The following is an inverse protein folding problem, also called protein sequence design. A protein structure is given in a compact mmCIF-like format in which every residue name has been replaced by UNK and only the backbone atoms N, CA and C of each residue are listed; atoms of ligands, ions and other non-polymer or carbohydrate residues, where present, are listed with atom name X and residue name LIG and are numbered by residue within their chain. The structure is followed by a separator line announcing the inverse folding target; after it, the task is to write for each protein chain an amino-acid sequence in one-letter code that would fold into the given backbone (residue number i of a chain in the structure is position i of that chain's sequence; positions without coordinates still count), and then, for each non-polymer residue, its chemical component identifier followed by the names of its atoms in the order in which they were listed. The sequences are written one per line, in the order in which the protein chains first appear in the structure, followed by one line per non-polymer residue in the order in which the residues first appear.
data_IF_715339454684
#
_entry.id   IF_715339454684
#
_cell.length_a   1.000
_cell.length_b   1.000
_cell.length_c   1.000
_cell.angle_alpha   90.00
_cell.angle_beta   90.00
_cell.angle_gamma   90.00
#
_symmetry.space_group_name_H-M   'P 1'
#
loop_
_entity.id
_entity.type
_entity.pdbx_description
1 polymer ?
#
# COMPACT_ATOMS: atom_id res chain seq x y z
N UNK A 1 -8.05 4.01 7.46
CA UNK A 1 -9.41 3.63 8.26
C UNK A 1 -9.58 3.99 9.43
N UNK A 2 -10.85 3.95 9.83
CA UNK A 2 -10.98 4.51 10.98
C UNK A 2 -12.63 3.61 11.59
N UNK A 3 -12.92 2.58 10.90
CA UNK A 3 -14.19 1.57 11.55
C UNK A 3 -15.49 2.63 10.88
N UNK A 4 -15.52 3.78 10.56
CA UNK A 4 -16.77 4.07 9.83
C UNK A 4 -16.66 4.59 8.48
N UNK A 5 -18.10 4.82 7.95
CA UNK A 5 -18.03 4.93 6.52
C UNK A 5 -18.56 3.30 5.59
N UNK A 6 -17.93 3.41 4.82
CA UNK A 6 -17.95 1.98 3.97
C UNK A 6 -17.19 1.24 4.24
N UNK A 7 -16.40 1.09 5.27
CA UNK A 7 -15.05 0.50 5.06
C UNK A 7 -15.64 -0.95 6.02
N UNK A 8 -16.85 -1.21 6.42
CA UNK A 8 -17.21 -2.67 7.23
C UNK A 8 -17.98 -2.82 5.93
N UNK A 9 -19.46 -2.46 5.06
CA UNK A 9 -19.66 -3.28 3.99
C UNK A 9 -18.26 -3.97 3.28
N UNK A 10 -17.28 -3.23 2.26
CA UNK A 10 -16.63 -3.38 1.82
C UNK A 10 -15.48 -4.44 2.18
N UNK A 11 -14.83 -4.22 3.74
CA UNK A 11 -15.00 -5.43 4.07
C UNK A 11 -15.74 -6.72 3.96
N UNK A 12 -16.89 -6.97 3.74
CA UNK A 12 -17.45 -8.25 4.16
C UNK A 12 -17.56 -8.55 2.35
N UNK A 13 -17.22 -7.65 1.18
CA UNK A 13 -17.61 -7.72 0.07
C UNK A 13 -15.70 -8.47 -0.14
N UNK A 14 -14.79 -7.95 0.28
CA UNK A 14 -13.72 -8.30 -0.06
C UNK A 14 -13.51 -9.83 0.32
N UNK A 15 -14.47 -10.38 2.13
CA UNK A 15 -14.61 -11.56 2.46
C UNK A 15 -15.27 -12.26 1.16
N UNK A 16 -16.03 -12.21 1.07
CA UNK A 16 -17.13 -12.92 -0.46
C UNK A 16 -16.47 -12.85 -1.38
N UNK A 17 -15.61 -11.82 -2.11
CA UNK A 17 -14.38 -11.98 -3.12
C UNK A 17 -13.53 -13.19 -2.78
N UNK A 18 -12.95 -13.30 -1.74
CA UNK A 18 -11.94 -13.85 -1.09
C UNK A 18 -12.51 -15.53 -1.59
N UNK A 19 -13.11 -15.76 -0.98
CA UNK A 19 -14.17 -16.88 -1.32
C UNK A 19 -14.07 -17.43 -2.23
N UNK A 20 -14.17 -16.61 -3.45
CA UNK A 20 -14.29 -16.87 -4.54
C UNK A 20 -12.58 -17.03 -5.09
N UNK A 21 -12.20 -15.97 -4.77
CA UNK A 21 -10.73 -15.98 -5.71
C UNK A 21 -9.48 -16.77 -5.18
N UNK A 22 -9.76 -17.08 -4.25
CA UNK A 22 -8.99 -17.70 -2.72
C UNK A 22 -7.63 -16.94 -2.40
N UNK A 23 -7.24 -15.65 -2.03
CA UNK A 23 -6.14 -15.30 -2.62
C UNK A 23 -5.45 -15.94 -1.27
N UNK A 24 -3.94 -15.35 -1.27
CA UNK A 24 -2.95 -16.35 -0.68
C UNK A 24 -2.65 -14.99 0.92
N UNK A 25 -3.20 -13.73 0.58
CA UNK A 25 -2.86 -12.87 1.39
C UNK A 25 -3.15 -11.51 1.00
N UNK A 26 -3.70 -10.32 1.96
CA UNK A 26 -4.10 -9.28 1.97
C UNK A 26 -2.58 -8.28 2.60
N UNK A 27 -2.58 -7.07 1.67
CA UNK A 27 -1.56 -6.04 1.39
C UNK A 27 -2.48 -4.86 1.65
N UNK A 28 -1.67 -4.33 3.15
CA UNK A 28 -2.59 -2.87 3.46
C UNK A 28 -1.81 -1.93 3.44
N UNK A 29 -1.95 -0.84 2.28
CA UNK A 29 -1.10 0.59 2.56
C UNK A 29 -1.02 1.51 3.09
N UNK A 30 -1.41 0.97 4.49
CA UNK A 30 -1.03 2.09 5.56
C UNK A 30 -2.16 2.71 5.90
N UNK A 31 -2.15 3.74 6.72
CA UNK A 31 -2.89 4.35 7.31
C UNK A 31 -4.37 3.44 7.81
N UNK A 32 -4.42 2.24 8.43
CA UNK A 32 -5.87 1.41 8.67
C UNK A 32 -5.99 2.07 10.42
N UNK A 33 -5.04 3.35 10.78
CA UNK A 33 -5.67 3.35 12.16
C UNK A 33 -5.85 5.43 12.36
N UNK A 34 -6.76 5.18 11.71
CA UNK A 34 -7.31 7.05 11.48
C UNK A 34 -8.25 7.21 13.26
N UNK A 35 -7.70 8.89 13.44
CA UNK A 35 -6.20 9.82 13.12
C UNK A 35 -5.14 9.74 13.32
N UNK A 36 -4.95 9.09 14.61
CA UNK A 36 -3.59 9.14 15.40
C UNK A 36 -2.85 7.81 15.40
N UNK A 37 -3.35 7.07 14.71
CA UNK A 37 -2.59 5.69 15.11
C UNK A 37 -2.86 4.75 16.26
N UNK A 38 -2.00 3.84 17.09
CA UNK A 38 -2.66 3.36 18.21
C UNK A 38 -1.71 3.57 18.90
N UNK A 39 -1.77 3.53 20.54
CA UNK A 39 -1.27 4.04 21.34
C UNK A 39 -0.12 2.63 21.83
N UNK A 40 -1.26 1.33 21.61
CA UNK A 40 -0.05 0.07 22.46
C UNK A 40 -0.76 -0.83 21.95
N UNK A 41 -0.23 -2.55 21.97
CA UNK A 41 -0.62 -3.62 21.75
C UNK A 41 -2.28 -3.84 21.87
N UNK A 42 -2.27 -3.05 23.50
CA UNK A 42 -4.13 -3.37 23.45
C UNK A 42 -5.15 -2.10 23.35
N UNK A 43 -5.17 -1.09 22.34
CA UNK A 43 -5.64 0.22 21.92
C UNK A 43 -6.82 -1.00 21.36
N UNK A 44 -8.02 0.08 21.89
CA UNK A 44 -8.99 -0.55 20.97
C UNK A 44 -9.41 -0.46 19.63
N UNK A 45 -8.58 0.48 19.04
CA UNK A 45 -8.98 0.52 17.52
C UNK A 45 -7.75 -0.61 16.88
N UNK A 46 -7.32 -1.49 17.72
CA UNK A 46 -6.77 -2.76 17.13
C UNK A 46 -8.79 -3.52 16.50
N UNK A 47 -9.45 -3.80 17.21
CA UNK A 47 -10.64 -4.52 17.42
C UNK A 47 -11.40 -3.80 16.04
N UNK A 48 -11.93 -2.00 16.22
CA UNK A 48 -12.92 -1.50 15.86
C UNK A 48 -12.32 -0.87 14.51
N UNK A 49 -11.22 -0.91 14.20
CA UNK A 49 -10.83 -0.95 12.63
C UNK A 49 -10.02 -2.00 12.17
N UNK A 50 -9.51 -3.23 12.52
CA UNK A 50 -8.81 -4.21 11.82
C UNK A 50 -9.92 -5.31 12.23
N UNK A 51 -9.67 -6.22 13.51
CA UNK A 51 -10.18 -7.12 13.56
C UNK A 51 -11.57 -7.50 13.90
N UNK A 52 -12.37 -6.68 13.88
CA UNK A 52 -13.93 -6.72 14.20
C UNK A 52 -14.31 -6.67 12.48
N UNK A 53 -13.61 -5.89 11.98
CA UNK A 53 -14.29 -4.83 10.62
C UNK A 53 -13.93 -6.25 9.48
N UNK A 54 -12.54 -6.49 9.25
CA UNK A 54 -11.84 -7.38 8.91
C UNK A 54 -12.29 -9.43 9.23
N UNK A 55 -13.63 -9.35 9.59
CA UNK A 55 -14.05 -10.84 10.21
C UNK A 55 -14.41 -12.07 9.64
N UNK A 56 -14.98 -11.17 8.27
CA UNK A 56 -15.15 -12.92 7.56
C UNK A 56 -14.18 -13.89 7.44
N UNK A 57 -14.73 -15.21 7.46
CA UNK A 57 -13.87 -16.34 7.88
C UNK A 57 -12.61 -16.66 6.55
N UNK A 58 -12.96 -16.28 5.02
CA UNK A 58 -12.21 -15.68 3.80
C UNK A 58 -11.17 -14.70 3.97
N UNK A 59 -10.94 -13.91 4.83
CA UNK A 59 -10.23 -13.47 5.65
C UNK A 59 -9.15 -13.45 6.40
N UNK A 60 -8.99 -14.41 6.99
CA UNK A 60 -8.35 -14.81 8.24
C UNK A 60 -6.88 -15.13 7.37
N UNK A 61 -6.53 -15.06 6.79
CA UNK A 61 -5.07 -14.74 6.06
C UNK A 61 -4.19 -13.95 6.47
N UNK A 62 -2.65 -14.09 6.04
CA UNK A 62 -1.66 -12.95 6.45
C UNK A 62 -1.74 -11.63 6.11
N UNK A 63 -1.96 -11.06 6.70
CA UNK A 63 -1.81 -9.22 6.13
C UNK A 63 -0.82 -8.74 6.44
N UNK A 64 0.16 -7.97 5.73
CA UNK A 64 1.33 -7.72 4.82
C UNK A 64 1.14 -5.82 4.90
N UNK A 65 1.19 -5.20 6.02
CA UNK A 65 0.72 -4.06 6.10
C UNK A 65 2.26 -3.14 5.74
N UNK A 66 2.07 -1.44 5.20
CA UNK A 66 3.08 -0.74 5.93
C UNK A 66 2.19 0.41 6.62
N UNK A 67 3.31 1.26 6.83
CA UNK A 67 3.07 2.22 8.03
C UNK A 67 2.71 3.23 7.09
N UNK A 68 0.87 4.05 7.36
CA UNK A 68 1.23 5.70 6.44
C UNK A 68 1.32 6.86 7.57
N UNK A 69 1.09 7.75 7.61
CA UNK A 69 1.15 8.97 7.97
C UNK A 69 1.02 9.40 9.31
N UNK A 70 -0.31 8.08 9.55
CA UNK A 70 -1.84 7.80 10.30
C UNK A 70 -1.10 6.88 11.63
N UNK A 71 -0.19 6.45 11.51
CA UNK A 71 0.14 5.20 12.09
C UNK A 71 1.70 6.09 12.91
N UNK A 72 2.24 7.13 11.97
CA UNK A 72 3.23 8.16 12.89
C UNK A 72 2.77 9.15 13.39
N UNK A 73 1.49 9.20 13.95
CA UNK A 73 1.14 10.09 15.09
C UNK A 73 1.06 9.01 16.36
N UNK A 74 0.78 7.85 15.98
CA UNK A 74 0.89 7.23 17.06
C UNK A 74 2.17 6.67 17.71
N UNK A 75 2.16 5.13 18.45
CA UNK A 75 2.87 4.69 18.43
C UNK A 75 3.27 3.09 17.15
N UNK A 76 4.57 3.33 16.22
CA UNK A 76 4.74 2.74 15.13
C UNK A 76 5.22 1.86 15.68
N UNK A 77 6.07 1.25 16.75
CA UNK A 77 6.49 0.37 17.52
C UNK A 77 5.36 -0.82 17.51
N UNK A 78 4.48 -0.07 18.35
CA UNK A 78 3.34 -1.20 19.08
C UNK A 78 2.40 -1.75 17.38
N UNK A 79 2.52 -0.79 16.16
CA UNK A 79 1.91 -0.93 14.97
C UNK A 79 2.74 -2.26 14.48
N UNK A 80 4.02 -2.36 14.30
CA UNK A 80 5.01 -3.69 14.04
C UNK A 80 4.77 -4.21 15.22
N UNK A 81 4.75 -4.55 16.41
CA UNK A 81 4.88 -5.60 16.87
C UNK A 81 3.47 -6.20 17.07
N UNK A 82 2.13 -5.68 16.16
CA UNK A 82 1.03 -6.46 16.62
C UNK A 82 0.86 -7.67 16.05
N UNK A 83 1.98 -8.56 15.04
CA UNK A 83 2.10 -9.97 14.97
C UNK A 83 2.12 -10.81 16.31
N UNK A 84 2.67 -9.56 17.41
CA UNK A 84 2.78 -10.63 18.84
C UNK A 84 1.44 -11.00 19.20
N UNK A 85 0.17 -10.22 19.06
CA UNK A 85 -0.84 -10.47 19.50
C UNK A 85 -2.22 -10.93 18.45
N UNK A 86 -1.75 -10.82 17.04
CA UNK A 86 -2.70 -11.17 15.84
C UNK A 86 -1.84 -11.78 15.01
N UNK A 87 -2.46 -13.58 15.12
CA UNK A 87 -1.07 -14.08 14.25
C UNK A 87 -1.54 -13.67 12.42
N UNK A 88 -2.81 -12.98 11.98
CA UNK A 88 -2.64 -12.13 10.77
C UNK A 88 -1.48 -11.45 10.30
N UNK A 89 -0.94 -10.58 11.47
CA UNK A 89 -0.28 -9.39 11.32
C UNK A 89 1.05 -9.66 11.14
N UNK A 90 1.56 -9.49 10.18
CA UNK A 90 2.79 -9.41 9.42
C UNK A 90 3.80 -8.88 9.13
N UNK A 91 4.13 -8.11 9.96
CA UNK A 91 5.23 -7.08 9.79
C UNK A 91 6.69 -6.89 10.27
N UNK A 92 7.66 -7.67 10.27
CA UNK A 92 8.74 -7.93 10.48
C UNK A 92 9.72 -6.92 10.82
N UNK A 93 9.55 -5.96 10.00
CA UNK A 93 10.45 -4.60 10.02
C UNK A 93 9.49 -3.28 9.49
N UNK A 94 9.54 -2.03 9.76
CA UNK A 94 8.95 -0.86 8.82
C UNK A 94 9.10 -0.97 7.59
N UNK A 95 10.47 -1.98 6.59
CA UNK A 95 10.58 -1.78 5.49
C UNK A 95 10.88 -3.41 4.90
N UNK A 96 10.11 -4.17 4.14
CA UNK A 96 10.79 -5.39 3.96
C UNK A 96 10.23 -5.92 2.88
N UNK A 97 10.56 -7.02 2.48
CA UNK A 97 10.05 -8.19 0.96
C UNK A 97 9.58 -9.21 1.64
N UNK A 98 8.34 -9.85 0.58
CA UNK A 98 7.88 -10.71 0.89
C UNK A 98 8.47 -11.83 -0.79
N UNK A 99 8.67 -12.96 -0.62
CA UNK A 99 8.19 -13.49 -2.09
C UNK A 99 7.33 -14.81 -1.94
N UNK A 100 6.50 -14.67 -3.21
CA UNK A 100 5.61 -15.75 -3.34
C UNK A 100 5.98 -16.53 -4.45
N UNK A 101 5.60 -18.30 -4.31
CA UNK A 101 6.42 -18.84 -5.39
C UNK A 101 4.82 -20.00 -5.60
N UNK A 102 4.54 -19.77 -6.40
CA UNK A 102 3.55 -20.86 -7.29
C UNK A 102 3.77 -21.60 -8.58
N UNK A 103 3.90 -23.16 -8.51
CA UNK A 103 4.75 -23.52 -9.59
C UNK A 103 5.69 -22.52 -9.86
N UNK A 104 5.82 -22.06 -11.04
CA UNK A 104 6.71 -21.64 -12.02
C UNK A 104 6.87 -20.09 -11.86
N UNK A 105 5.85 -19.73 -11.07
CA UNK A 105 5.58 -18.66 -11.32
C UNK A 105 6.43 -17.97 -9.91
N UNK A 106 7.03 -16.67 -9.81
CA UNK A 106 7.22 -15.87 -8.78
C UNK A 106 7.46 -14.63 -8.53
N UNK A 107 6.61 -13.88 -7.53
CA UNK A 107 6.51 -12.64 -7.24
C UNK A 107 7.08 -12.24 -6.15
N UNK A 108 7.99 -10.85 -6.16
CA UNK A 108 8.34 -10.33 -5.03
C UNK A 108 7.67 -8.70 -4.85
N UNK A 109 6.92 -8.68 -3.17
CA UNK A 109 6.40 -7.85 -2.94
C UNK A 109 7.45 -7.21 -2.23
N UNK A 110 7.83 -5.57 -2.55
CA UNK A 110 8.43 -5.43 -1.71
C UNK A 110 7.53 -3.32 -0.93
N UNK A 111 7.70 -4.06 0.61
CA UNK A 111 7.37 -3.27 1.28
C UNK A 111 7.82 -1.92 1.67
N UNK A 112 7.31 -0.85 1.33
CA UNK A 112 8.49 0.78 1.91
C UNK A 112 7.30 1.11 3.13
N UNK A 113 8.29 1.66 4.01
CA UNK A 113 7.60 2.59 4.89
C UNK A 113 8.09 4.77 4.11
N UNK A 114 7.35 4.81 3.79
CA UNK A 114 7.38 6.27 2.94
C UNK A 114 7.09 7.47 3.41
N UNK A 115 6.85 7.29 5.05
CA UNK A 115 6.68 8.88 5.85
C UNK A 115 7.81 9.29 6.15
N UNK A 116 8.74 8.95 6.49
CA UNK A 116 10.17 9.19 6.78
C UNK A 116 11.15 9.64 5.47
N UNK A 117 10.60 9.09 4.09
CA UNK A 117 10.98 9.72 2.86
C UNK A 117 10.60 11.41 2.22
N UNK A 118 9.45 11.73 3.48
CA UNK A 118 8.93 12.79 2.93
C UNK A 118 9.39 14.30 4.27
N UNK A 119 9.71 14.95 3.57
CA UNK A 119 10.66 16.12 4.67
C UNK A 119 9.54 16.39 5.35
N UNK A 120 8.05 17.29 4.84
CA UNK A 120 7.03 18.22 5.75
C UNK A 120 6.79 17.21 7.25
N UNK A 121 6.95 15.58 6.87
CA UNK A 121 6.71 14.69 8.32
C UNK A 121 7.79 14.56 8.91
N UNK A 122 9.23 14.29 8.60
CA UNK A 122 10.26 14.33 9.43
C UNK A 122 11.04 15.84 10.44
N UNK A 123 9.96 16.86 9.65
CA UNK A 123 10.26 18.45 10.47
C UNK A 123 9.48 18.47 11.10
N UNK A 124 8.29 17.61 11.57
CA UNK A 124 7.09 18.21 12.46
C UNK A 124 6.82 17.04 13.12
N UNK A 125 7.76 16.75 14.48
CA UNK A 125 8.22 15.98 15.02
C UNK A 125 7.15 16.03 16.27
N UNK A 126 6.61 17.38 16.24
CA UNK A 126 5.12 17.68 17.36
C UNK A 126 4.00 16.45 17.34
N UNK A 127 3.81 15.80 15.71
CA UNK A 127 3.20 15.34 14.95
C UNK A 127 3.45 13.77 14.86
N UNK A 128 4.60 14.26 14.08
CA UNK A 128 4.51 12.58 13.89
C UNK A 128 6.37 12.26 14.20
N UNK A 129 6.65 11.77 16.03
CA UNK A 129 7.62 11.69 17.04
C UNK A 129 8.40 10.89 16.03
N UNK A 130 8.26 9.93 15.34
CA UNK A 130 9.23 8.67 14.89
C UNK A 130 9.90 9.38 13.79
N UNK A 131 9.46 10.16 12.48
CA UNK A 131 9.33 10.11 11.20
C UNK A 131 10.89 10.35 11.36
N UNK A 132 11.30 11.64 11.77
CA UNK A 132 12.75 12.16 12.00
C UNK A 132 13.63 11.43 12.58
N UNK A 133 13.35 10.00 13.00
CA UNK A 133 14.04 9.12 13.92
C UNK A 133 14.78 7.70 12.56
N UNK A 134 13.84 7.98 12.12
CA UNK A 134 14.19 6.70 10.84
C UNK A 134 15.55 7.28 9.95
N UNK A 135 15.92 5.81 9.64
CA UNK A 135 17.14 6.58 8.58
C UNK A 135 16.75 6.27 7.13
N UNK A 136 16.46 7.40 6.74
CA UNK A 136 16.09 7.18 5.06
C UNK A 136 16.97 6.85 4.62
N UNK A 137 17.63 7.13 3.82
CA UNK A 137 18.86 6.63 3.43
C UNK A 137 19.60 5.35 3.45
N UNK A 138 19.10 4.55 4.89
CA UNK A 138 19.83 3.20 5.02
C UNK A 138 18.91 2.70 4.28
N UNK A 139 17.14 2.74 4.11
CA UNK A 139 15.54 2.26 3.34
C UNK A 139 16.28 2.20 1.74
N UNK A 140 16.85 3.63 1.88
CA UNK A 140 16.95 3.57 0.10
C UNK A 140 18.24 2.67 -0.76
N UNK A 141 18.96 2.22 0.38
CA UNK A 141 20.29 1.72 0.04
C UNK A 141 19.46 0.18 0.15
N UNK A 142 18.92 -0.12 0.93
CA UNK A 142 18.47 -1.62 1.06
C UNK A 142 17.20 -2.24 0.11
N UNK A 143 16.38 -0.86 -0.34
CA UNK A 143 15.67 -1.15 -1.80
C UNK A 143 16.81 -1.16 -3.24
N UNK A 144 17.65 -0.69 -3.06
CA UNK A 144 18.56 -0.87 -4.29
C UNK A 144 19.51 -1.93 -4.29
N UNK A 145 19.97 -2.65 -2.93
CA UNK A 145 19.92 -3.75 -2.99
C UNK A 145 19.43 -4.70 -3.22
N UNK A 146 17.68 -4.98 -2.77
CA UNK A 146 16.82 -5.58 -2.73
C UNK A 146 16.28 -5.53 -4.40
N UNK A 147 16.54 -4.75 -5.20
CA UNK A 147 16.06 -4.52 -6.35
C UNK A 147 16.84 -5.11 -7.61
N UNK A 148 18.31 -4.43 -6.91
CA UNK A 148 19.72 -5.32 -7.53
C UNK A 148 19.62 -7.21 -7.38
N UNK A 149 18.82 -7.85 -6.68
CA UNK A 149 19.59 -9.01 -6.06
C UNK A 149 17.73 -9.52 -6.87
N UNK A 150 16.85 -8.67 -7.06
CA UNK A 150 15.66 -9.82 -7.66
C UNK A 150 15.77 -10.62 -8.74
N UNK A 151 15.33 -11.52 -8.14
CA UNK A 151 15.02 -12.79 -9.99
C UNK A 151 13.97 -13.43 -10.37
N UNK A 152 12.83 -12.35 -9.28
CA UNK A 152 11.46 -13.31 -9.46
C UNK A 152 10.79 -12.46 -10.70
N UNK A 153 9.75 -13.31 -11.42
CA UNK A 153 8.96 -12.98 -12.38
C UNK A 153 8.76 -11.55 -12.58
N UNK A 154 8.21 -11.48 -11.25
CA UNK A 154 7.37 -9.96 -11.07
C UNK A 154 8.46 -9.04 -9.86
N UNK A 155 8.16 -7.91 -10.10
CA UNK A 155 8.23 -7.35 -8.45
C UNK A 155 7.51 -6.00 -8.52
N UNK A 156 6.49 -6.56 -7.46
CA UNK A 156 5.91 -5.17 -7.17
C UNK A 156 6.30 -3.66 -5.82
N UNK A 157 6.28 -2.80 -6.03
CA UNK A 157 6.78 -1.84 -5.12
C UNK A 157 5.89 -1.64 -3.98
N UNK A 158 5.22 -1.48 -3.26
CA UNK A 158 4.13 -0.75 -2.27
C UNK A 158 4.76 0.23 -1.17
N UNK A 159 3.65 1.22 -1.42
CA UNK A 159 4.28 2.21 -0.56
C UNK A 159 3.20 2.95 0.73
N UNK A 160 3.21 3.68 1.59
CA UNK A 160 1.61 4.61 1.40
C UNK A 160 1.84 5.95 0.84
N UNK A 161 2.49 6.41 0.57
CA UNK A 161 2.44 8.38 -0.23
C UNK A 161 2.64 7.75 -1.81
N UNK A 162 1.93 8.61 -2.38
CA UNK A 162 2.13 8.34 -3.95
C UNK A 162 2.99 9.20 -4.41
N UNK A 163 3.73 8.57 -5.82
CA UNK A 163 4.80 9.44 -6.33
C UNK A 163 4.15 10.33 -7.33
N UNK A 164 3.23 10.16 -7.80
CA UNK A 164 2.30 11.05 -9.11
C UNK A 164 1.25 10.11 -8.44
N UNK A 165 0.49 11.38 -8.25
CA UNK A 165 -1.20 11.77 -7.98
C UNK A 165 -2.08 12.92 -8.20
N UNK A 166 -3.05 13.14 -9.06
CA UNK A 166 -3.83 14.18 -8.89
C UNK A 166 -4.56 14.54 -7.03
N UNK A 167 -4.24 15.34 -6.48
CA UNK A 167 -4.61 15.55 -5.47
C UNK A 167 -4.16 16.61 -4.60
N UNK A 168 -5.58 17.06 -3.97
CA UNK A 168 -5.38 18.38 -3.02
C UNK A 168 -4.26 18.55 -1.93
N UNK A 169 -3.53 17.42 -1.56
CA UNK A 169 -2.19 17.49 -0.89
C UNK A 169 -1.27 18.33 -1.23
N UNK A 170 -0.17 18.16 -0.63
CA UNK A 170 1.29 19.25 -0.31
C UNK A 170 2.14 18.71 -1.60
N UNK A 171 1.89 19.12 -2.72
CA UNK A 171 3.20 18.96 -3.10
C UNK A 171 4.06 18.72 -3.55
N UNK A 172 5.23 19.26 -2.29
CA UNK A 172 6.20 18.49 -1.95
C UNK A 172 6.14 17.33 -1.41
N UNK A 173 5.06 16.49 -0.72
CA UNK A 173 5.33 14.73 -0.63
C UNK A 173 5.59 14.50 -1.74
N UNK A 174 4.63 15.02 -2.57
CA UNK A 174 5.53 13.77 -4.42
C UNK A 174 6.37 14.21 -4.65
N UNK A 175 6.80 15.80 -4.22
CA UNK A 175 8.73 15.96 -5.01
C UNK A 175 9.94 15.08 -4.57
N UNK A 176 9.24 15.07 -3.00
CA UNK A 176 10.01 14.30 -1.99
C UNK A 176 10.10 13.02 -2.86
N UNK A 177 9.29 12.57 -2.59
CA UNK A 177 9.19 10.87 -3.32
C UNK A 177 9.55 10.67 -4.47
N UNK A 178 9.23 11.53 -5.75
CA UNK A 178 9.92 11.72 -7.05
C UNK A 178 11.35 11.79 -6.65
N UNK A 179 12.23 12.86 -6.08
CA UNK A 179 13.21 12.95 -5.71
C UNK A 179 14.31 12.04 -5.03
N UNK A 180 13.29 10.69 -4.12
CA UNK A 180 14.33 10.08 -3.40
C UNK A 180 13.94 8.64 -4.07
N UNK A 181 13.07 8.75 -4.41
CA UNK A 181 12.57 7.22 -4.60
C UNK A 181 12.54 6.70 -6.15
N UNK A 182 12.60 7.86 -7.19
CA UNK A 182 12.16 7.50 -8.56
C UNK A 182 13.78 7.02 -8.95
N UNK A 183 14.97 7.43 -8.31
CA UNK A 183 15.98 7.24 -8.92
C UNK A 183 16.46 5.64 -8.48
N UNK A 184 16.31 5.15 -7.56
CA UNK A 184 16.23 3.90 -7.27
C UNK A 184 15.66 2.75 -8.17
N UNK A 185 13.91 3.23 -8.33
CA UNK A 185 13.36 2.55 -8.64
C UNK A 185 13.50 2.38 -10.42
N UNK A 186 14.20 3.13 -10.77
CA UNK A 186 14.39 3.44 -12.43
C UNK A 186 15.65 2.38 -12.75
N UNK A 187 16.59 2.03 -11.85
CA UNK A 187 17.77 1.78 -11.92
C UNK A 187 17.77 0.32 -12.71
N UNK A 188 16.80 -0.83 -12.17
CA UNK A 188 17.29 -2.27 -12.66
C UNK A 188 16.02 -2.28 -13.83
N UNK A 189 14.95 -1.43 -13.81
CA UNK A 189 14.30 -1.38 -14.92
C UNK A 189 13.33 -3.36 -15.02
N UNK A 190 13.25 -3.31 -13.86
CA UNK A 190 12.36 -4.74 -12.94
C UNK A 190 10.94 -4.39 -12.38
N UNK A 191 10.26 -3.37 -11.33
CA UNK A 191 9.71 -3.04 -10.93
C UNK A 191 8.33 -2.88 -11.79
N UNK A 192 7.48 -3.75 -12.10
CA UNK A 192 6.29 -3.28 -12.47
C UNK A 192 5.29 -2.76 -12.11
N UNK A 193 4.71 -2.33 -11.07
CA UNK A 193 3.89 -1.83 -10.30
C UNK A 193 4.88 -1.14 -8.98
N UNK A 194 4.61 0.53 -8.89
CA UNK A 194 4.24 0.97 -7.75
C UNK A 194 3.15 1.20 -6.87
N UNK A 195 2.56 0.43 -6.22
CA UNK A 195 0.73 0.58 -5.46
C UNK A 195 1.45 1.50 -4.19
N UNK A 196 0.43 2.89 -3.51
CA UNK A 196 -0.42 3.18 -2.90
C UNK A 196 -1.45 3.44 -2.53
N UNK A 197 -1.36 3.97 -1.17
CA UNK A 197 -2.62 4.42 -1.02
C UNK A 197 -2.89 6.26 -0.36
N UNK A 198 -3.17 6.45 0.90
CA UNK A 198 -3.07 8.47 1.27
C UNK A 198 -4.45 9.13 0.73
N UNK A 199 -4.60 8.92 -0.82
CA UNK A 199 -5.04 9.60 -1.71
C UNK A 199 -7.02 9.57 -1.48
N UNK A 200 -7.57 8.28 -1.17
CA UNK A 200 -8.36 7.93 -1.16
C UNK A 200 -9.29 8.19 -2.41
N UNK A 201 -8.56 7.80 -3.52
CA UNK A 201 -9.09 7.44 -4.70
C UNK A 201 -8.60 6.63 -5.70
N UNK A 202 -9.11 5.95 -6.84
CA UNK A 202 -8.37 4.96 -7.38
C UNK A 202 -7.82 6.12 -8.55
N UNK A 203 -6.45 6.05 -8.26
CA UNK A 203 -5.25 6.13 -10.06
C UNK A 203 -4.39 5.50 -10.89
N UNK A 204 -4.64 5.07 -12.20
CA UNK A 204 -3.44 4.52 -12.53
C UNK A 204 -3.00 5.67 -13.32
N UNK A 205 -1.62 5.79 -13.18
CA UNK A 205 -0.82 6.84 -14.21
C UNK A 205 0.07 5.87 -14.59
N UNK A 206 0.42 6.42 -15.92
CA UNK A 206 1.78 6.45 -16.74
C UNK A 206 2.80 6.83 -17.40
N UNK A 207 3.82 6.92 -17.44
CA UNK A 207 4.61 8.26 -17.70
C UNK A 207 5.52 7.73 -18.81
N UNK A 208 5.60 8.81 -19.93
CA UNK A 208 5.65 8.29 -20.75
C UNK A 208 6.98 7.98 -21.06
N UNK A 209 7.47 6.83 -21.26
CA UNK A 209 9.08 6.18 -21.35
C UNK A 209 9.66 5.40 -19.95
N UNK A 210 8.63 5.32 -19.23
CA UNK A 210 8.85 4.25 -18.18
C UNK A 210 7.96 3.47 -17.70
N UNK A 211 7.97 2.42 -17.37
CA UNK A 211 8.06 0.90 -17.28
C UNK A 211 6.83 0.40 -16.11
N UNK A 212 7.17 1.72 -15.48
CA UNK A 212 6.64 1.32 -13.99
C UNK A 212 4.80 1.68 -14.15
N UNK A 213 4.09 1.16 -13.78
CA UNK A 213 2.33 1.86 -13.49
C UNK A 213 2.45 2.37 -12.07
N UNK A 214 1.92 3.49 -12.43
CA UNK A 214 1.66 4.12 -10.72
C UNK A 214 0.10 3.84 -10.57
N UNK A 215 0.03 3.10 -9.46
CA UNK A 215 -1.28 2.77 -8.79
C UNK A 215 -1.46 3.78 -7.64
N UNK A 216 -2.30 4.29 -7.65
CA UNK A 216 -3.57 4.97 -6.09
C UNK A 216 -4.35 4.22 -5.74
N UNK A 217 -4.60 2.97 -4.74
CA UNK A 217 -5.58 2.52 -4.50
C UNK A 217 -6.38 3.06 -3.44
N UNK A 218 -7.99 3.07 -3.61
CA UNK A 218 -8.84 3.56 -2.97
C UNK A 218 -8.56 3.17 -1.80
N UNK A 219 -9.23 4.30 -0.59
CA UNK A 219 -9.91 3.62 0.36
C UNK A 219 -10.60 2.84 0.56
N UNK A 220 -10.77 1.72 1.20
CA UNK A 220 -11.53 0.81 1.86
C UNK A 220 -12.65 1.63 2.73
N UNK A 221 -12.95 2.98 2.83
CA UNK A 221 -13.69 3.57 3.88
C UNK A 221 -14.41 5.05 3.39
N UNK A 222 -13.89 5.53 3.00
CA UNK A 222 -13.97 7.13 2.11
C UNK A 222 -13.23 7.06 1.44
N UNK A 223 -14.18 7.59 -0.25
CA UNK A 223 -13.20 8.46 -1.21
C UNK A 223 -13.26 9.95 -0.97
N UNK A 224 -12.65 10.04 -2.00
CA UNK A 224 -12.01 11.96 -2.40
C UNK A 224 -12.32 12.32 -3.61
N UNK A 225 -12.48 13.18 -4.61
CA UNK A 225 -13.04 13.58 -5.98
C UNK A 225 -11.06 13.92 -6.83
N UNK A 226 -11.12 12.75 -7.18
CA UNK A 226 -9.63 13.51 -8.54
C UNK A 226 -10.61 13.14 -10.37
N UNK A 227 -9.33 14.01 -10.48
CA UNK A 227 -9.85 13.94 -12.42
C UNK A 227 -8.28 13.85 -12.58
N UNK A 228 -8.56 13.65 -13.86
CA UNK A 228 -7.43 13.40 -14.97
C UNK A 228 -6.01 14.53 -14.36
N UNK A 229 -5.12 13.97 -14.78
CA UNK A 229 -3.60 14.55 -14.51
C UNK A 229 -2.59 14.32 -15.26
N UNK A 230 -1.30 14.51 -15.96
CA UNK A 230 -0.33 14.36 -16.88
C UNK A 230 -0.30 12.75 -16.52
N UNK A 231 -0.42 11.82 -17.41
CA UNK A 231 -0.14 9.92 -17.67
C UNK A 231 -1.09 9.37 -16.83
N UNK A 232 -2.38 9.73 -16.83
CA UNK A 232 -3.70 9.23 -16.12
C UNK A 232 -4.20 8.83 -17.45
N UNK A 233 -4.21 7.12 -16.86
CA UNK A 233 -4.75 6.00 -17.97
C UNK A 233 -6.12 6.13 -17.04
N UNK A 234 -6.12 5.91 -15.98
CA UNK A 234 -7.83 6.13 -15.17
C UNK A 234 -7.68 6.61 -13.83
N UNK A 235 -8.94 7.12 -13.31
CA UNK A 235 -8.91 7.89 -12.10
C UNK A 235 -10.55 7.22 -11.64
N UNK A 236 -10.81 7.15 -10.24
CA UNK A 236 -11.98 7.23 -10.13
C UNK A 236 -12.37 7.35 -8.60
N UNK A 237 -13.54 8.33 -8.25
CA UNK A 237 -13.85 8.73 -6.98
C UNK A 237 -14.46 8.19 -6.37
N UNK A 238 -14.33 6.71 -6.74
CA UNK A 238 -14.86 5.43 -5.80
C UNK A 238 -14.05 4.98 -4.72
N UNK A 239 -14.43 4.65 -3.71
CA UNK A 239 -13.82 4.05 -2.73
C UNK A 239 -13.97 1.55 -2.93
N UNK A 240 -13.31 1.61 -2.22
CA UNK A 240 -12.89 -0.06 -2.71
C UNK A 240 -11.97 -0.89 -2.13
N UNK A 241 -11.38 -1.13 -3.13
CA UNK A 241 -9.65 -2.52 -3.24
C UNK A 241 -9.40 -3.02 -4.31
N UNK A 242 -8.15 -3.24 -4.14
CA UNK A 242 -7.52 -4.37 -5.82
C UNK A 242 -7.12 -5.59 -5.39
N UNK A 243 -7.30 -6.58 -6.29
CA UNK A 243 -7.10 -7.73 -6.52
C UNK A 243 -5.94 -7.75 -7.62
N UNK A 244 -4.91 -8.31 -6.78
CA UNK A 244 -3.84 -8.94 -7.94
C UNK A 244 -3.66 -10.29 -8.28
N UNK A 245 -3.46 -10.57 -9.69
CA UNK A 245 -3.72 -12.21 -10.05
C UNK A 245 -1.95 -12.05 -10.65
N UNK A 246 -1.57 -13.52 -10.33
CA UNK A 246 0.07 -13.52 -11.00
C UNK A 246 0.24 -15.21 -11.67
N UNK A 247 0.44 -14.56 -12.89
CA UNK A 247 1.25 -15.85 -13.33
C UNK A 247 2.65 -15.24 -14.08
N UNK A 248 2.96 -16.34 -14.77
CA UNK A 248 4.37 -16.59 -15.25
C UNK A 248 4.53 -15.58 -16.23
N UNK A 249 3.51 -15.31 -17.07
CA UNK A 249 3.80 -14.48 -18.42
C UNK A 249 2.61 -12.94 -17.97
N UNK A 250 1.65 -13.10 -17.22
CA UNK A 250 1.17 -11.66 -16.44
C UNK A 250 0.81 -11.83 -15.78
N UNK A 251 0.83 -9.97 -15.24
CA UNK A 251 0.54 -9.44 -13.90
C UNK A 251 -1.18 -8.84 -13.95
N UNK A 252 -1.49 -9.19 -12.87
CA UNK A 252 -3.50 -8.14 -13.29
C UNK A 252 -3.41 -7.69 -12.32
N UNK A 253 -4.12 -6.11 -12.03
CA UNK A 253 -4.29 -5.54 -10.86
C UNK A 253 -5.47 -4.88 -11.00
N UNK A 254 -6.86 -5.90 -10.49
CA UNK A 254 -8.48 -5.09 -10.70
C UNK A 254 -8.85 -3.93 -10.01
N UNK A 255 -9.21 -2.48 -10.35
CA UNK A 255 -9.19 -2.08 -8.97
C UNK A 255 -11.08 -2.09 -8.93
N UNK A 256 -11.38 -2.49 -7.74
CA UNK A 256 -12.95 -3.01 -7.27
C UNK A 256 -14.00 -1.88 -6.47
N UNK A 257 -14.63 -1.53 -6.83
CA UNK A 257 -15.58 -0.60 -6.12
C UNK A 257 -16.62 -1.45 -5.27
N UNK A 258 -17.29 -0.59 -4.47
CA UNK A 258 -17.54 -0.58 -2.88
C UNK A 258 -18.74 -1.67 -3.25
N UNK A 259 -19.20 -1.24 -4.61
CA UNK A 259 -20.35 -2.33 -5.45
C UNK A 259 -20.00 -3.43 -5.54
N UNK A 260 -18.32 -3.76 -5.80
CA UNK A 260 -18.36 -5.47 -6.24
C UNK A 260 -17.79 -5.33 -7.89
N UNK A 261 -17.78 -4.04 -7.98
CA UNK A 261 -17.35 -4.15 -9.72
C UNK A 261 -16.51 -4.06 -10.03
N UNK A 262 -15.79 -4.44 -11.29
CA UNK A 262 -14.25 -4.04 -12.06
C UNK A 262 -14.48 -2.86 -12.78
N UNK A 263 -13.88 -1.80 -12.03
CA UNK A 263 -13.81 -0.45 -12.57
C UNK A 263 -12.84 -0.02 -13.62
N UNK A 264 -11.63 -0.88 -13.22
CA UNK A 264 -10.18 -0.60 -13.93
C UNK A 264 -9.76 -1.66 -13.63
N UNK A 265 -8.60 -2.45 -15.18
CA UNK A 265 -7.72 -3.84 -14.82
C UNK A 265 -6.49 -3.07 -15.39
N UNK A 266 -5.22 -3.23 -14.72
CA UNK A 266 -3.88 -2.86 -14.93
C UNK A 266 -3.63 -4.34 -15.33
N UNK A 267 -2.95 -4.35 -16.80
CA UNK A 267 -2.15 -5.37 -17.24
C UNK A 267 -0.73 -5.22 -17.64
N UNK A 268 0.20 -5.93 -17.02
CA UNK A 268 1.26 -6.27 -17.50
C UNK A 268 1.89 -7.98 -18.38
N UNK A 269 2.15 -7.88 -19.60
CA UNK A 269 2.91 -9.21 -19.58
C UNK A 269 4.22 -8.62 -20.03
N UNK A 270 5.25 -10.48 -19.82
CA UNK A 270 6.45 -10.40 -20.57
C UNK A 270 6.65 -10.41 -21.60
#
# INVERSE_FOLDING_TARGET
NNGYYDQKPIAELMGEMAGVVDPECVFAAGDIHHFNGVASLQDPLWMTNYELVYSHPDLMLDWFPVCGNHEYRGNTQAFMDYGKVSRRWMMPARYYTKVFKHGNTSVRIVMLDTTPLIDSYRKNSSVYPDACKQDAEAQLAWLDETLRNAKEDWVVVMGHHPIYADTNKKESERLDMQKRLLPVLHKYNNVAIYACGHIHNFQHIQKKGDNIDYVVNSSSSLARPVKPTDGTVFCSSADGFSVFTVDKKLLKMSMIDKDGKIIHTITKSK
#
